data_IF_812531079729
#
_entry.id   IF_812531079729
#
_cell.length_a   1.000
_cell.length_b   1.000
_cell.length_c   1.000
_cell.angle_alpha   90.00
_cell.angle_beta   90.00
_cell.angle_gamma   90.00
#
_symmetry.space_group_name_H-M   'P 1'
#
loop_
_entity.id
_entity.type
_entity.pdbx_description
1 polymer ?
#
# COMPACT_ATOMS: atom_id res chain seq x y z
N UNK A 1 -12.92 -24.40 1.77
CA UNK A 1 -12.53 -23.90 0.53
C UNK A 1 -12.99 -22.78 0.09
N UNK A 2 -12.72 -21.61 0.45
CA UNK A 2 -13.79 -20.42 0.36
C UNK A 2 -12.63 -19.40 -0.84
N UNK A 3 -12.54 -19.65 -1.74
CA UNK A 3 -12.19 -18.79 -3.02
C UNK A 3 -13.10 -17.91 -3.38
N UNK A 4 -13.07 -16.71 -3.42
CA UNK A 4 -14.13 -15.50 -4.02
C UNK A 4 -13.94 -15.09 -5.22
N UNK A 5 -14.80 -14.68 -6.36
CA UNK A 5 -14.52 -14.31 -7.57
C UNK A 5 -14.63 -13.05 -6.92
N UNK A 6 -13.50 -11.61 -7.39
CA UNK A 6 -13.39 -10.20 -7.32
C UNK A 6 -13.02 -10.02 -8.85
N UNK A 7 -13.04 -9.02 -9.08
CA UNK A 7 -12.98 -8.14 -10.14
C UNK A 7 -12.62 -6.79 -9.90
N UNK A 8 -11.79 -6.05 -10.46
CA UNK A 8 -11.34 -4.64 -10.94
C UNK A 8 -11.75 -3.96 -12.40
N UNK A 9 -12.59 -3.14 -12.30
CA UNK A 9 -12.73 -2.48 -13.54
C UNK A 9 -12.22 -0.80 -13.66
N UNK A 10 -11.61 -0.62 -15.01
CA UNK A 10 -11.05 0.80 -14.80
C UNK A 10 -12.23 1.44 -16.34
N UNK A 11 -13.35 2.50 -15.51
CA UNK A 11 -14.12 3.27 -15.88
C UNK A 11 -14.29 4.02 -17.13
N UNK A 12 -12.60 4.80 -16.89
CA UNK A 12 -12.27 6.03 -16.97
C UNK A 12 -11.69 6.31 -18.42
N UNK A 13 -11.43 4.85 -19.14
CA UNK A 13 -10.21 4.93 -20.42
C UNK A 13 -9.33 5.63 -20.49
N UNK A 14 -8.49 5.71 -18.94
CA UNK A 14 -7.15 5.94 -18.64
C UNK A 14 -6.55 4.32 -18.23
N UNK A 15 -5.43 4.22 -18.99
CA UNK A 15 -4.48 2.54 -18.69
C UNK A 15 -3.74 3.23 -17.58
N UNK A 16 -3.78 1.97 -16.99
CA UNK A 16 -3.08 2.48 -15.42
C UNK A 16 -1.84 1.53 -15.01
N UNK A 17 -0.75 1.57 -14.87
CA UNK A 17 0.40 0.77 -14.16
C UNK A 17 0.68 1.07 -13.17
N UNK A 18 1.04 -0.44 -12.54
CA UNK A 18 1.11 -0.77 -10.83
C UNK A 18 0.49 0.32 -9.70
N UNK A 19 -0.73 0.34 -10.17
CA UNK A 19 -1.81 1.06 -10.10
C UNK A 19 -2.34 1.01 -8.65
N UNK A 20 -2.19 1.09 -7.38
CA UNK A 20 -2.67 1.03 -6.09
C UNK A 20 -3.89 0.57 -5.89
N UNK A 21 -4.61 -0.34 -5.38
CA UNK A 21 -5.91 -0.89 -5.29
C UNK A 21 -6.42 -1.34 -4.04
N UNK A 22 -6.88 -0.20 -3.54
CA UNK A 22 -7.50 -0.89 -1.75
C UNK A 22 -8.80 -1.14 -1.81
N UNK A 23 -9.58 -2.56 -1.47
CA UNK A 23 -10.60 -2.40 -1.19
C UNK A 23 -11.23 -3.07 0.09
N UNK A 24 -12.35 -3.12 0.67
CA UNK A 24 -13.19 -3.94 1.83
C UNK A 24 -13.32 -5.46 1.29
N UNK A 25 -12.96 -6.51 2.28
CA UNK A 25 -13.70 -7.84 2.13
C UNK A 25 -14.19 -8.40 3.55
N UNK A 26 -15.74 -8.59 3.48
CA UNK A 26 -16.62 -8.80 4.48
C UNK A 26 -15.95 -10.34 3.91
N UNK A 27 -16.07 -10.49 6.09
CA UNK A 27 -16.16 -12.06 6.19
C UNK A 27 -17.05 -12.54 7.33
N UNK A 28 -17.95 -13.90 7.46
CA UNK A 28 -18.85 -14.53 8.40
C UNK A 28 -17.93 -14.80 9.49
N UNK A 29 -18.62 -14.84 10.81
CA UNK A 29 -18.28 -15.20 12.17
C UNK A 29 -17.52 -16.54 11.89
N UNK A 30 -16.26 -16.46 12.56
CA UNK A 30 -15.52 -17.95 12.97
C UNK A 30 -14.70 -18.08 11.17
N UNK A 31 -14.89 -17.61 9.99
CA UNK A 31 -14.38 -17.95 8.72
C UNK A 31 -13.02 -17.52 8.66
N UNK A 32 -12.30 -16.45 8.91
CA UNK A 32 -10.94 -16.44 8.87
C UNK A 32 -10.41 -15.62 10.31
N UNK A 33 -9.27 -15.82 11.18
CA UNK A 33 -8.39 -15.55 11.67
C UNK A 33 -7.42 -14.85 11.95
N UNK A 34 -6.82 -14.61 10.17
CA UNK A 34 -5.34 -14.22 10.12
C UNK A 34 -5.26 -13.88 8.80
N UNK A 35 -5.26 -12.45 8.76
CA UNK A 35 -5.12 -11.73 7.51
C UNK A 35 -4.04 -11.89 6.33
N UNK A 36 -2.96 -12.67 7.11
CA UNK A 36 -2.27 -13.07 5.90
C UNK A 36 -2.40 -14.41 5.47
N UNK A 37 -3.40 -14.55 5.76
CA UNK A 37 -4.17 -15.89 4.79
C UNK A 37 -4.78 -15.30 3.85
N UNK A 38 -5.01 -14.29 3.11
CA UNK A 38 -5.75 -14.10 2.13
C UNK A 38 -4.57 -13.85 1.13
N UNK A 39 -5.11 -13.99 -0.07
CA UNK A 39 -3.98 -14.29 -1.03
C UNK A 39 -4.88 -13.50 -2.31
N UNK A 40 -4.67 -13.13 -3.13
CA UNK A 40 -5.07 -12.87 -4.78
C UNK A 40 -4.38 -13.37 -5.59
N UNK A 41 -4.88 -14.33 -6.91
CA UNK A 41 -4.10 -14.88 -7.78
C UNK A 41 -5.48 -13.72 -8.57
N UNK A 42 -4.49 -14.19 -10.10
CA UNK A 42 -4.96 -13.59 -11.49
C UNK A 42 -5.98 -14.85 -12.29
N UNK A 43 -6.30 -14.45 -13.36
CA UNK A 43 -6.87 -15.44 -13.49
C UNK A 43 -6.54 -16.85 -14.26
N UNK A 44 -4.86 -16.20 -14.33
CA UNK A 44 -3.78 -17.73 -14.88
C UNK A 44 -3.73 -18.24 -13.37
N UNK A 45 -3.97 -18.02 -11.92
CA UNK A 45 -3.76 -18.84 -11.01
C UNK A 45 -2.32 -17.86 -10.64
N UNK A 46 -1.48 -16.98 -11.29
CA UNK A 46 -0.56 -16.48 -10.33
C UNK A 46 -0.98 -15.56 -9.39
N UNK A 47 -0.41 -15.55 -8.28
CA UNK A 47 -0.11 -14.97 -7.38
C UNK A 47 0.16 -13.55 -7.21
N UNK A 48 -0.67 -12.41 -6.59
CA UNK A 48 -0.15 -11.37 -6.98
C UNK A 48 -0.31 -10.39 -5.18
N UNK A 49 1.06 -9.53 -5.23
CA UNK A 49 1.47 -9.14 -4.39
C UNK A 49 0.50 -7.90 -3.50
N UNK A 50 0.65 -8.77 -2.19
CA UNK A 50 -1.10 -8.05 -1.82
C UNK A 50 -0.92 -7.99 -0.47
N UNK A 51 -1.14 -7.02 0.96
CA UNK A 51 -1.47 -7.13 1.80
C UNK A 51 -2.81 -6.87 2.40
N UNK A 52 -2.98 -7.43 3.50
CA UNK A 52 -4.56 -7.30 4.04
C UNK A 52 -4.35 -6.86 6.01
N UNK A 53 -5.00 -6.36 6.01
CA UNK A 53 -4.98 -5.79 7.41
C UNK A 53 -6.78 -6.01 7.85
N UNK A 54 -6.85 -6.33 9.49
CA UNK A 54 -8.06 -6.53 9.75
C UNK A 54 -8.63 -4.73 10.23
N UNK A 55 -9.75 -4.47 9.84
CA UNK A 55 -10.36 -3.41 10.47
C UNK A 55 -11.35 -3.49 11.00
N UNK A 56 -11.82 -4.92 11.54
CA UNK A 56 -13.10 -4.90 12.50
C UNK A 56 -13.06 -6.53 12.88
N UNK A 57 -13.71 -6.57 13.84
CA UNK A 57 -13.32 -8.05 14.13
C UNK A 57 -14.20 -8.41 15.02
N UNK A 58 -15.32 -9.53 14.81
CA UNK A 58 -16.28 -9.94 15.73
C UNK A 58 -15.70 -10.52 17.67
N UNK A 59 -17.04 -10.77 17.88
CA UNK A 59 -16.90 -11.25 19.46
C UNK A 59 -15.86 -12.02 19.33
N UNK A 60 -15.91 -13.50 18.45
CA UNK A 60 -15.20 -14.70 18.57
C UNK A 60 -14.06 -14.47 18.37
N UNK A 61 -13.23 -13.09 17.79
CA UNK A 61 -12.16 -12.95 17.47
C UNK A 61 -11.74 -13.07 15.94
N UNK A 62 -12.61 -13.41 15.12
CA UNK A 62 -12.51 -13.83 13.61
C UNK A 62 -12.89 -12.01 13.32
N UNK A 63 -12.30 -11.99 12.32
CA UNK A 63 -12.19 -11.05 11.69
C UNK A 63 -13.54 -10.96 10.72
N UNK A 64 -14.06 -9.33 10.72
CA UNK A 64 -15.50 -9.37 10.20
C UNK A 64 -15.18 -8.43 8.70
N UNK A 65 -13.74 -7.24 8.92
CA UNK A 65 -13.84 -6.80 7.67
C UNK A 65 -12.15 -6.94 7.67
N UNK A 66 -11.86 -6.94 6.73
CA UNK A 66 -10.02 -7.06 6.26
C UNK A 66 -9.93 -5.39 5.02
N UNK A 67 -9.23 -4.84 5.27
CA UNK A 67 -8.92 -3.95 3.99
C UNK A 67 -7.61 -4.94 3.22
N UNK A 68 -7.88 -4.85 1.83
CA UNK A 68 -6.47 -5.47 1.34
C UNK A 68 -6.17 -4.35 0.21
N UNK A 69 -4.97 -4.10 0.12
CA UNK A 69 -4.21 -3.40 -0.65
C UNK A 69 -3.34 -4.06 -1.61
N UNK A 70 -3.61 -4.16 -2.67
CA UNK A 70 -2.69 -4.27 -3.83
C UNK A 70 -2.02 -3.54 -5.59
N UNK A 71 -1.26 -4.07 -5.61
CA UNK A 71 -1.05 -2.51 -7.28
C UNK A 71 -0.89 -3.63 -8.09
N UNK A 72 -1.33 -3.14 -9.32
CA UNK A 72 -2.16 -4.11 -10.55
C UNK A 72 -1.93 -2.86 -11.96
N UNK A 73 -1.73 -3.79 -13.11
CA UNK A 73 -1.72 -3.14 -14.47
C UNK A 73 -3.29 -3.20 -14.96
N UNK A 74 -3.93 -2.45 -15.25
CA UNK A 74 -5.26 -2.57 -16.20
C UNK A 74 -5.38 -1.84 -17.30
N UNK A 75 -5.84 -1.96 -18.57
CA UNK A 75 -5.80 -1.53 -19.27
C UNK A 75 -6.92 -0.33 -19.34
N UNK A 76 -7.18 0.81 -20.40
CA UNK A 76 -8.33 1.91 -20.38
C UNK A 76 -9.75 1.08 -20.83
N UNK A 77 -10.61 1.04 -20.07
CA UNK A 77 -11.65 0.52 -20.60
C UNK A 77 -12.01 -0.94 -19.84
N UNK A 78 -11.17 -1.16 -19.49
CA UNK A 78 -10.72 -3.21 -19.40
C UNK A 78 -11.34 -3.54 -17.80
N UNK A 79 -11.41 -4.59 -17.52
CA UNK A 79 -12.08 -5.28 -17.03
C UNK A 79 -10.69 -6.46 -16.01
N UNK A 80 -10.00 -7.22 -15.29
CA UNK A 80 -9.28 -7.42 -14.66
C UNK A 80 -10.37 -8.51 -13.69
N UNK A 81 -10.67 -9.89 -14.18
CA UNK A 81 -10.88 -10.95 -13.11
C UNK A 81 -9.60 -11.40 -11.92
N UNK A 82 -9.79 -11.75 -11.04
CA UNK A 82 -9.28 -11.85 -9.69
C UNK A 82 -9.79 -13.03 -8.73
N UNK A 83 -8.83 -13.59 -8.02
CA UNK A 83 -9.42 -14.84 -7.14
C UNK A 83 -8.88 -14.63 -5.59
N UNK A 84 -10.25 -14.41 -4.93
CA UNK A 84 -9.24 -14.52 -3.25
C UNK A 84 -9.61 -15.31 -2.77
N UNK A 85 -8.17 -15.88 -2.25
CA UNK A 85 -8.12 -17.10 -1.36
C UNK A 85 -7.97 -16.61 -0.15
N UNK A 86 -8.17 -17.71 0.63
CA UNK A 86 -7.96 -17.39 2.06
C UNK A 86 -7.50 -18.71 2.50
N UNK A 87 -6.76 -19.52 2.33
CA UNK A 87 -6.53 -21.25 2.37
C UNK A 87 -4.82 -21.11 2.18
N UNK A 88 -4.39 -20.11 1.08
CA UNK A 88 -3.40 -20.60 0.98
C UNK A 88 -1.89 -20.14 2.07
N UNK A 89 -0.53 -20.54 1.45
CA UNK A 89 0.41 -20.25 2.23
C UNK A 89 1.02 -18.95 2.40
N UNK A 90 1.24 -17.85 3.20
CA UNK A 90 1.66 -16.47 3.28
C UNK A 90 3.10 -16.97 1.98
N UNK A 91 2.92 -15.74 1.08
CA UNK A 91 4.15 -15.47 0.34
C UNK A 91 4.25 -13.45 0.56
N UNK A 92 5.28 -14.02 0.75
CA UNK A 92 6.35 -12.59 0.75
C UNK A 92 6.97 -12.17 -0.63
N UNK A 93 6.36 -10.53 -1.09
CA UNK A 93 7.10 -10.21 -1.88
C UNK A 93 8.48 -10.01 -2.37
N UNK A 94 8.59 -10.57 -3.67
CA UNK A 94 10.47 -10.49 -3.87
C UNK A 94 10.73 -9.18 -3.77
N UNK A 95 10.29 -8.43 -3.60
CA UNK A 95 10.48 -6.30 -3.14
C UNK A 95 10.41 -6.52 -1.80
N UNK A 96 11.10 -6.36 -0.91
CA UNK A 96 10.82 -6.17 0.12
C UNK A 96 10.88 -4.58 0.79
N UNK A 97 9.60 -4.30 1.23
CA UNK A 97 9.54 -2.81 1.84
C UNK A 97 10.44 -3.17 3.07
N UNK A 98 11.70 -1.90 3.35
CA UNK A 98 12.27 -1.91 4.40
C UNK A 98 11.75 -0.53 5.00
N UNK A 99 12.08 -0.42 6.29
CA UNK A 99 11.85 0.67 6.90
C UNK A 99 12.76 0.73 7.96
N UNK A 100 13.38 2.10 8.02
CA UNK A 100 14.72 1.73 9.39
C UNK A 100 13.75 3.63 10.25
N UNK A 101 13.92 3.53 11.14
CA UNK A 101 13.65 4.40 12.27
C UNK A 101 14.70 4.73 12.64
N UNK A 102 15.71 6.36 12.49
CA UNK A 102 16.47 6.68 13.20
C UNK A 102 15.98 7.64 14.04
N UNK A 103 17.07 8.73 14.35
CA UNK A 103 16.93 9.48 15.66
C UNK A 103 15.94 10.81 15.27
N UNK A 104 16.53 11.24 13.79
CA UNK A 104 15.99 12.60 13.10
C UNK A 104 14.94 12.27 11.64
N UNK A 105 14.84 11.12 11.31
CA UNK A 105 14.70 10.74 9.99
C UNK A 105 13.87 9.24 9.86
N UNK A 106 12.99 8.78 8.97
CA UNK A 106 12.45 7.33 9.13
C UNK A 106 12.97 7.28 7.38
N UNK A 107 13.67 5.98 6.90
CA UNK A 107 14.27 5.90 5.98
C UNK A 107 13.87 4.75 5.71
N UNK A 108 12.64 4.78 4.12
CA UNK A 108 12.04 3.82 3.53
C UNK A 108 12.58 3.66 2.18
N UNK A 109 12.60 2.17 1.82
CA UNK A 109 13.15 1.11 0.60
C UNK A 109 11.83 0.47 -0.02
N UNK A 110 11.39 0.81 -1.09
CA UNK A 110 10.75 0.12 -1.63
C UNK A 110 10.61 -0.55 -2.63
N UNK A 111 12.08 -1.03 -2.56
CA UNK A 111 12.68 -1.28 -3.93
C UNK A 111 13.55 -0.29 -4.21
N UNK A 112 13.52 -0.22 -6.00
CA UNK A 112 14.47 1.07 -6.33
C UNK A 112 14.31 2.59 -5.68
N UNK A 113 13.47 2.79 -5.13
CA UNK A 113 13.32 3.98 -4.53
C UNK A 113 13.09 3.81 -3.21
N UNK A 114 14.61 4.60 -2.54
CA UNK A 114 14.61 5.39 -1.32
C UNK A 114 13.83 6.86 -1.15
N UNK A 115 13.06 6.71 0.24
CA UNK A 115 12.56 8.23 0.41
C UNK A 115 13.04 8.32 1.94
N UNK A 116 13.72 9.64 2.03
CA UNK A 116 13.99 10.07 4.11
C UNK A 116 12.49 10.82 4.06
N UNK A 117 12.39 10.52 5.65
CA UNK A 117 11.15 11.34 6.02
C UNK A 117 12.08 11.67 7.17
N UNK A 118 11.99 12.98 7.34
CA UNK A 118 12.05 13.90 8.56
C UNK A 118 11.08 13.41 9.81
N UNK A 119 11.39 13.30 10.85
CA UNK A 119 10.39 12.62 11.90
C UNK A 119 10.27 14.73 13.01
N UNK A 120 10.12 15.54 12.16
CA UNK A 120 10.02 16.94 13.14
C UNK A 120 10.47 17.88 11.99
N UNK A 121 10.81 18.95 12.27
CA UNK A 121 10.82 20.35 11.59
C UNK A 121 10.02 20.73 10.39
N UNK A 122 10.07 21.49 9.50
CA UNK A 122 9.73 21.98 8.37
C UNK A 122 9.87 21.32 7.34
N UNK A 123 10.45 20.19 7.04
CA UNK A 123 10.50 19.35 5.82
C UNK A 123 10.60 17.87 6.09
N UNK A 124 9.34 17.81 5.86
CA UNK A 124 8.35 16.43 6.16
C UNK A 124 9.47 15.35 4.84
N UNK A 125 9.81 15.54 3.77
CA UNK A 125 10.59 14.33 2.87
C UNK A 125 11.64 15.40 2.79
N UNK A 126 13.30 14.67 3.44
CA UNK A 126 14.27 15.14 3.05
C UNK A 126 14.90 14.94 1.76
N UNK A 127 15.05 13.76 1.22
CA UNK A 127 14.79 13.08 0.04
C UNK A 127 14.17 12.18 -0.61
N UNK A 128 14.10 12.28 -2.32
CA UNK A 128 13.25 10.52 -2.69
C UNK A 128 14.46 10.62 -3.78
N UNK A 129 14.66 9.13 -4.06
CA UNK A 129 15.72 8.71 -5.32
C UNK A 129 15.29 7.63 -5.82
N UNK A 130 15.90 7.04 -6.87
CA UNK A 130 15.55 5.77 -7.78
C UNK A 130 16.60 5.92 -8.33
N UNK A 131 17.68 4.62 -7.81
CA UNK A 131 18.81 4.14 -7.92
C UNK A 131 19.57 4.97 -7.31
N UNK A 132 20.37 5.70 -8.46
CA UNK A 132 21.44 6.93 -8.78
C UNK A 132 21.17 8.28 -8.62
N UNK A 133 19.66 8.25 -9.45
CA UNK A 133 19.17 9.50 -9.81
C UNK A 133 18.30 9.92 -8.26
N UNK A 134 18.28 11.22 -7.91
CA UNK A 134 17.95 11.95 -6.85
C UNK A 134 17.08 12.88 -7.72
N UNK A 135 15.76 12.66 -7.22
CA UNK A 135 14.67 13.66 -7.71
C UNK A 135 14.10 14.81 -6.47
N UNK A 136 14.65 14.55 -5.60
CA UNK A 136 14.63 15.85 -4.30
C UNK A 136 16.02 15.57 -2.93
N UNK A 137 16.59 17.28 -3.64
CA UNK A 137 17.44 17.08 -2.76
C UNK A 137 17.45 18.10 -1.43
N UNK A 138 18.24 17.86 -0.69
CA UNK A 138 18.33 18.71 1.05
C UNK A 138 18.33 20.38 0.02
N UNK A 139 19.02 20.59 -1.07
CA UNK A 139 19.91 21.51 -1.16
C UNK A 139 18.80 22.21 -2.06
N UNK A 140 18.25 21.89 -2.68
CA UNK A 140 17.29 22.71 -4.30
C UNK A 140 15.75 23.64 -3.45
N UNK A 141 15.62 24.57 -4.02
CA UNK A 141 14.62 25.65 -3.59
C UNK A 141 13.55 24.84 -4.07
N UNK A 142 12.40 24.85 -3.51
CA UNK A 142 11.38 24.31 -4.01
C UNK A 142 10.86 22.95 -3.55
N UNK A 143 11.78 21.95 -3.38
CA UNK A 143 11.91 20.77 -3.26
C UNK A 143 11.18 20.27 -1.43
N UNK A 144 10.21 21.44 -0.75
CA UNK A 144 9.79 21.18 0.61
C UNK A 144 8.52 20.79 0.19
N UNK A 145 7.53 19.73 0.55
CA UNK A 145 6.40 19.19 1.01
C UNK A 145 6.10 20.39 2.57
N UNK A 146 5.90 21.91 2.40
CA UNK A 146 5.97 22.05 3.66
C UNK A 146 4.51 22.17 4.77
N UNK A 147 4.81 20.96 5.54
CA UNK A 147 3.14 20.84 5.86
C UNK A 147 3.28 22.36 7.05
N UNK A 148 1.97 22.55 7.32
CA UNK A 148 1.26 23.86 7.43
C UNK A 148 0.17 23.55 8.75
N UNK A 149 0.52 23.93 9.96
CA UNK A 149 -0.91 24.51 10.94
C UNK A 149 -2.05 24.83 10.52
N UNK A 150 -3.08 24.12 10.63
CA UNK A 150 -4.63 24.31 10.09
C UNK A 150 -4.41 25.86 10.65
N UNK A 151 -4.75 26.41 9.64
CA UNK A 151 -5.32 28.28 10.36
C UNK A 151 -4.45 28.96 11.07
N UNK A 152 -2.66 28.57 11.02
CA UNK A 152 -2.16 29.77 11.90
C UNK A 152 -1.03 30.14 10.32
N UNK A 153 -1.27 29.40 9.33
CA UNK A 153 -0.11 29.64 8.25
C UNK A 153 1.57 29.91 8.76
N UNK A 154 1.55 29.07 9.42
CA UNK A 154 3.09 29.03 10.15
C UNK A 154 3.37 27.65 9.64
N UNK A 155 4.67 27.19 9.29
CA UNK A 155 4.80 25.72 9.12
C UNK A 155 4.82 25.03 10.13
N UNK A 156 4.46 23.87 10.02
CA UNK A 156 4.55 22.82 11.28
C UNK A 156 6.08 22.90 12.39
N UNK A 157 5.54 23.17 13.59
CA UNK A 157 6.58 23.02 14.20
C UNK A 157 6.86 21.77 15.60
N UNK A 158 6.13 20.95 15.22
CA UNK A 158 5.71 19.74 15.83
C UNK A 158 5.49 20.28 17.46
#
# INVERSE_FOLDING_TARGET
VTTVQAHIIEPAGVTRRAWPVTCGLPFAPGELRDASRIHVLDCEGRLLPACASPRAIWPDGSIRWALLDLQTDIDAQDRLDLHVDTNGESSIPDTGLHAQVRDDVIDVLTGEMAVRVARSGPRLVRSASRGQREYLRPTDDGADLLAWERGSGAPFGG
#
